data_IF_735537295338
#
_entry.id   IF_735537295338
#
_cell.length_a   1.000
_cell.length_b   1.000
_cell.length_c   1.000
_cell.angle_alpha   90.00
_cell.angle_beta   90.00
_cell.angle_gamma   90.00
#
_symmetry.space_group_name_H-M   'P 1'
#
loop_
_entity.id
_entity.type
_entity.pdbx_description
1 polymer ?
#
# COMPACT_ATOMS: atom_id res chain seq x y z
N UNK A 1 0.46 10.07 10.52
CA UNK A 1 0.46 8.28 10.87
C UNK A 1 1.38 8.45 12.16
N UNK A 2 1.05 7.70 13.30
CA UNK A 2 1.81 8.15 14.85
C UNK A 2 2.75 6.91 14.65
N UNK A 3 3.34 6.32 13.51
CA UNK A 3 3.83 4.95 13.54
C UNK A 3 4.89 5.55 12.90
N UNK A 4 4.68 6.71 12.01
CA UNK A 4 5.63 7.38 10.90
C UNK A 4 6.41 8.27 11.82
N UNK A 5 5.83 9.12 12.49
CA UNK A 5 6.32 10.24 13.71
C UNK A 5 7.33 10.55 13.94
N UNK A 6 7.90 9.16 14.36
CA UNK A 6 10.02 9.20 14.45
C UNK A 6 11.05 9.44 13.64
N UNK A 7 10.15 8.59 12.53
CA UNK A 7 10.90 8.02 11.75
C UNK A 7 11.47 9.85 10.77
N UNK A 8 12.60 10.69 11.06
CA UNK A 8 13.04 11.54 10.61
C UNK A 8 14.24 11.21 10.44
N UNK A 9 14.90 12.69 9.86
CA UNK A 9 16.44 12.46 10.26
C UNK A 9 17.38 12.97 8.81
N UNK A 10 18.73 12.88 8.47
CA UNK A 10 19.56 13.46 7.42
C UNK A 10 19.96 12.41 6.51
N UNK A 11 19.32 11.65 5.47
CA UNK A 11 19.89 11.20 4.84
C UNK A 11 21.64 11.30 4.34
N UNK A 12 22.27 10.32 3.69
CA UNK A 12 24.08 10.20 3.79
C UNK A 12 24.05 11.01 2.68
N UNK A 13 23.47 10.57 1.26
CA UNK A 13 23.57 11.17 0.36
C UNK A 13 23.51 12.50 -0.33
N UNK A 14 22.33 12.94 -0.02
CA UNK A 14 22.43 14.48 -0.77
C UNK A 14 22.42 15.43 1.09
N UNK A 15 22.24 15.09 2.40
CA UNK A 15 22.69 15.77 3.13
C UNK A 15 21.20 16.15 3.92
N UNK A 16 20.40 16.47 3.33
CA UNK A 16 18.55 16.45 3.19
C UNK A 16 18.07 16.03 4.27
N UNK A 17 17.35 16.85 5.10
CA UNK A 17 16.53 16.48 5.91
C UNK A 17 15.15 15.67 5.54
N UNK A 18 15.27 14.58 6.16
CA UNK A 18 13.75 13.84 5.72
C UNK A 18 12.87 13.65 7.15
N UNK A 19 11.97 13.29 6.41
CA UNK A 19 10.57 12.91 7.32
C UNK A 19 9.51 11.93 6.43
N UNK A 20 9.51 10.88 7.31
CA UNK A 20 8.20 9.29 6.95
C UNK A 20 6.69 9.83 6.76
N UNK A 21 6.49 11.48 7.25
CA UNK A 21 5.26 11.68 7.50
C UNK A 21 5.35 12.97 6.37
N UNK A 22 6.26 13.04 4.92
CA UNK A 22 6.22 14.49 4.18
C UNK A 22 5.66 13.50 3.35
N UNK A 23 4.50 14.53 2.49
CA UNK A 23 4.09 14.07 1.15
C UNK A 23 4.84 13.51 0.17
N UNK A 24 5.63 14.55 0.06
CA UNK A 24 6.94 14.33 -1.26
C UNK A 24 7.66 13.34 -0.93
N UNK A 25 7.94 12.35 0.20
CA UNK A 25 8.64 11.51 0.72
C UNK A 25 7.64 10.04 0.25
N UNK A 26 6.23 10.07 0.75
CA UNK A 26 5.34 9.34 0.49
C UNK A 26 5.13 9.21 -0.89
N UNK A 27 5.01 10.40 -1.52
CA UNK A 27 4.54 9.91 -3.26
C UNK A 27 5.75 9.23 -3.73
N UNK A 28 7.27 9.67 -3.26
CA UNK A 28 8.11 8.97 -4.00
C UNK A 28 8.37 7.63 -3.86
N UNK A 29 7.89 7.11 -2.60
CA UNK A 29 7.70 5.48 -2.59
C UNK A 29 6.98 5.21 -3.48
N UNK A 30 5.83 5.49 -3.42
CA UNK A 30 4.88 4.80 -4.82
C UNK A 30 5.10 4.78 -5.99
N UNK A 31 5.94 5.88 -6.27
CA UNK A 31 6.39 6.44 -8.19
C UNK A 31 7.38 5.06 -8.23
N UNK A 32 8.54 5.20 -7.20
CA UNK A 32 10.09 4.26 -7.39
C UNK A 32 9.46 2.99 -7.78
N UNK A 33 8.53 2.38 -7.40
CA UNK A 33 8.06 0.97 -7.71
C UNK A 33 8.11 0.75 -8.86
N UNK A 34 7.02 1.87 -9.42
CA UNK A 34 6.60 1.57 -10.55
C UNK A 34 8.11 2.26 -11.90
N UNK A 35 9.05 3.13 -11.57
CA UNK A 35 10.15 3.43 -11.56
C UNK A 35 11.21 1.89 -11.82
N UNK A 36 11.21 1.35 -10.67
CA UNK A 36 11.83 -0.15 -10.88
C UNK A 36 11.84 -0.90 -11.35
N UNK A 37 10.51 -1.31 -12.33
CA UNK A 37 9.89 -1.63 -12.97
C UNK A 37 10.35 -2.05 -14.58
N UNK A 38 10.02 -0.24 -14.89
CA UNK A 38 10.89 -0.12 -15.76
C UNK A 38 11.80 -0.16 -16.11
N UNK A 39 12.75 0.59 -15.43
CA UNK A 39 14.01 -0.02 -15.40
C UNK A 39 14.88 -1.29 -14.98
N UNK A 40 14.21 -1.82 -14.87
CA UNK A 40 14.27 -3.64 -14.84
C UNK A 40 14.05 -3.98 -16.63
N UNK A 41 13.04 -3.10 -17.51
CA UNK A 41 12.57 -3.76 -18.38
C UNK A 41 13.78 -2.87 -19.07
N UNK A 42 14.15 -2.10 -18.87
CA UNK A 42 15.42 -1.44 -19.76
C UNK A 42 16.48 -2.06 -20.01
N UNK A 43 16.99 -2.28 -18.69
CA UNK A 43 18.03 -3.00 -18.90
C UNK A 43 18.02 -4.27 -19.08
N UNK A 44 17.67 -5.27 -18.74
CA UNK A 44 17.02 -6.88 -18.85
C UNK A 44 16.61 -7.02 -20.05
N UNK A 45 15.56 -6.49 -20.24
CA UNK A 45 14.75 -6.94 -21.58
C UNK A 45 15.32 -6.45 -23.24
N UNK A 46 14.15 -6.06 -24.03
CA UNK A 46 14.89 -5.76 -25.16
C UNK A 46 15.61 -4.52 -25.63
N UNK A 47 15.44 -3.62 -24.67
CA UNK A 47 16.30 -2.21 -24.31
C UNK A 47 15.22 -1.28 -23.75
N UNK A 48 15.48 0.15 -24.19
CA UNK A 48 14.73 1.13 -23.83
C UNK A 48 13.21 1.25 -24.43
N UNK A 49 12.18 1.85 -24.05
CA UNK A 49 11.34 2.51 -24.44
C UNK A 49 11.32 3.41 -25.43
N UNK A 50 10.31 3.34 -26.68
CA UNK A 50 10.09 5.03 -27.05
C UNK A 50 9.57 5.94 -26.12
N UNK A 51 10.06 7.47 -26.08
CA UNK A 51 9.47 8.40 -25.95
C UNK A 51 7.85 8.17 -25.61
N UNK A 52 7.12 7.53 -27.02
CA UNK A 52 5.39 7.46 -26.69
C UNK A 52 5.10 6.35 -26.06
N UNK A 53 6.25 4.91 -26.14
CA UNK A 53 5.67 4.20 -25.50
C UNK A 53 6.08 4.40 -23.55
N UNK A 54 7.07 5.41 -23.19
CA UNK A 54 7.46 5.45 -21.89
C UNK A 54 5.94 6.69 -21.82
N UNK A 55 5.85 7.13 -22.06
CA UNK A 55 4.26 8.45 -21.81
C UNK A 55 3.72 7.29 -21.94
N UNK A 56 3.03 6.80 -22.74
CA UNK A 56 1.54 5.56 -22.35
C UNK A 56 2.16 4.93 -21.03
N UNK A 57 3.02 4.27 -20.78
CA UNK A 57 3.74 3.70 -19.27
C UNK A 57 3.07 4.63 -18.28
N UNK A 58 3.74 5.77 -18.29
CA UNK A 58 2.91 6.17 -17.23
C UNK A 58 1.59 7.00 -16.86
N UNK A 59 1.68 7.12 -18.27
CA UNK A 59 -0.18 7.48 -18.13
C UNK A 59 -1.25 5.78 -17.49
N UNK A 60 -0.95 5.29 -18.31
CA UNK A 60 -1.70 3.76 -17.64
C UNK A 60 -1.40 3.11 -16.54
N UNK A 61 -0.10 3.08 -15.49
CA UNK A 61 -0.04 3.12 -14.51
C UNK A 61 -0.21 4.09 -13.60
N UNK A 62 -0.18 5.28 -13.95
CA UNK A 62 -0.88 5.82 -12.92
C UNK A 62 -2.61 5.88 -12.44
N UNK A 63 -3.57 5.55 -14.03
CA UNK A 63 -5.08 5.04 -13.30
C UNK A 63 -4.84 4.34 -12.92
N UNK A 64 -4.25 2.70 -13.45
CA UNK A 64 -4.05 1.42 -12.96
C UNK A 64 -3.82 1.87 -11.81
N UNK A 65 -2.97 2.38 -11.20
CA UNK A 65 -2.78 2.29 -9.51
C UNK A 65 -3.78 2.84 -8.83
N UNK A 66 -4.07 3.78 -9.51
CA UNK A 66 -5.52 4.58 -8.59
C UNK A 66 -6.94 3.21 -8.59
N UNK A 67 -6.83 2.79 -9.68
CA UNK A 67 -7.90 1.71 -10.09
C UNK A 67 -7.55 0.31 -9.16
N UNK A 68 -6.47 -0.16 -9.00
CA UNK A 68 -5.78 -1.12 -7.66
C UNK A 68 -6.56 -0.76 -6.54
N UNK A 69 -6.03 0.39 -5.87
CA UNK A 69 -6.79 0.97 -4.46
C UNK A 69 -8.25 0.99 -4.00
N UNK A 70 -8.97 1.82 -5.41
CA UNK A 70 -10.37 1.77 -5.12
C UNK A 70 -10.81 1.08 -6.19
N UNK A 71 -10.59 -0.18 -7.27
CA UNK A 71 -11.50 -1.18 -7.77
C UNK A 71 -10.45 -2.37 -7.93
N UNK A 72 -10.18 -3.31 -7.06
CA UNK A 72 -8.96 -4.16 -7.12
C UNK A 72 -10.16 -5.51 -8.09
N UNK A 73 -9.59 -6.00 -8.78
CA UNK A 73 -10.09 -7.08 -9.56
C UNK A 73 -10.26 -7.86 -9.00
N UNK A 74 -11.11 -8.96 -9.36
CA UNK A 74 -11.57 -10.23 -8.71
C UNK A 74 -10.49 -10.93 -9.00
N UNK A 75 -9.52 -11.03 -9.90
CA UNK A 75 -8.77 -11.99 -10.83
C UNK A 75 -7.24 -11.57 -9.97
N UNK A 76 -7.03 -10.95 -9.48
CA UNK A 76 -6.11 -10.90 -8.26
C UNK A 76 -5.43 -11.43 -7.12
N UNK A 77 -6.27 -12.60 -6.93
CA UNK A 77 -5.82 -13.58 -6.45
C UNK A 77 -6.08 -13.62 -4.77
N UNK A 78 -6.98 -12.86 -4.32
CA UNK A 78 -7.23 -12.76 -2.92
C UNK A 78 -8.25 -12.57 -2.35
N UNK A 79 -9.17 -13.44 -3.09
CA UNK A 79 -10.64 -14.50 -2.48
C UNK A 79 -11.66 -13.55 -2.86
N UNK A 80 -12.64 -14.23 -2.52
CA UNK A 80 -14.01 -13.04 -2.45
C UNK A 80 -14.02 -12.21 -1.37
N UNK A 81 -14.18 -12.26 -0.02
CA UNK A 81 -14.06 -11.68 0.83
C UNK A 81 -13.44 -10.17 0.67
N UNK A 82 -12.50 -10.56 0.36
CA UNK A 82 -11.04 -9.51 -0.28
C UNK A 82 -12.09 -8.26 -1.14
N UNK A 83 -12.37 -8.65 -2.41
CA UNK A 83 -13.23 -8.44 -3.42
C UNK A 83 -14.20 -7.52 -2.80
N UNK A 84 -15.20 -8.57 -2.37
CA UNK A 84 -16.45 -8.02 -1.92
C UNK A 84 -16.23 -6.24 -1.12
N UNK A 85 -15.08 -6.34 0.23
CA UNK A 85 -14.64 -5.46 0.65
C UNK A 85 -14.33 -4.41 0.30
N UNK A 86 -13.67 -4.55 -0.68
CA UNK A 86 -12.41 -3.97 -1.67
C UNK A 86 -13.68 -2.98 -2.35
N UNK A 87 -14.85 -3.26 -2.98
CA UNK A 87 -16.15 -2.99 -3.53
C UNK A 87 -16.34 -1.81 -2.85
N UNK A 88 -17.14 -2.61 -1.59
CA UNK A 88 -17.97 -1.24 -0.56
C UNK A 88 -17.24 -0.21 -0.26
N UNK A 89 -15.68 -0.73 0.25
CA UNK A 89 -14.65 0.66 0.67
C UNK A 89 -14.65 1.66 -0.64
N UNK A 90 -14.78 0.98 -1.61
CA UNK A 90 -14.28 2.22 -2.94
C UNK A 90 -16.00 2.76 -3.15
N UNK A 91 -17.33 1.91 -2.97
CA UNK A 91 -18.25 3.10 -2.88
C UNK A 91 -18.51 4.00 -1.78
N UNK A 92 -18.06 3.95 -0.94
CA UNK A 92 -18.14 4.75 0.47
C UNK A 92 -16.63 6.18 -0.07
N UNK A 93 -15.65 5.05 -0.65
CA UNK A 93 -14.52 6.70 -0.72
C UNK A 93 -14.73 7.08 -1.81
N UNK A 94 -15.07 6.81 -3.06
CA UNK A 94 -15.76 7.43 -3.94
C UNK A 94 -16.67 8.75 -3.60
N UNK A 95 -17.67 7.95 -3.22
CA UNK A 95 -18.99 9.53 -2.10
C UNK A 95 -18.24 10.73 -1.75
N UNK A 96 -17.00 9.98 -0.77
CA UNK A 96 -16.62 11.36 -0.59
C UNK A 96 -15.27 12.25 -0.87
N UNK A 97 -14.97 12.02 -2.57
CA UNK A 97 -14.04 12.47 -3.00
C UNK A 97 -14.77 13.49 -3.90
N UNK A 98 -13.87 14.67 -3.67
CA UNK A 98 -14.35 15.82 -4.37
C UNK A 98 -14.27 15.82 -6.27
N UNK A 99 -15.32 15.89 -7.11
CA UNK A 99 -15.69 15.81 -8.48
C UNK A 99 -14.12 15.93 -9.12
N UNK A 100 -13.72 16.52 -8.82
CA UNK A 100 -12.11 16.68 -10.12
C UNK A 100 -11.24 15.21 -9.60
N UNK A 101 -11.20 14.80 -8.58
CA UNK A 101 -10.59 13.45 -8.19
C UNK A 101 -11.22 12.48 -8.80
N UNK A 102 -12.81 12.45 -8.64
CA UNK A 102 -13.37 11.31 -9.57
C UNK A 102 -13.19 11.57 -10.79
N UNK A 103 -12.87 12.71 -11.84
CA UNK A 103 -12.80 12.61 -13.22
C UNK A 103 -11.82 12.41 -13.49
N UNK A 104 -10.45 12.80 -12.25
CA UNK A 104 -9.19 12.60 -12.82
C UNK A 104 -8.83 10.89 -12.79
N UNK A 105 -9.29 10.07 -11.77
CA UNK A 105 -9.00 8.45 -11.91
C UNK A 105 -10.34 7.71 -12.31
N UNK A 106 -11.54 8.55 -13.13
CA UNK A 106 -12.37 7.18 -14.09
C UNK A 106 -13.88 6.96 -13.19
N UNK A 107 -13.66 7.79 -12.32
CA UNK A 107 -14.84 6.88 -11.19
C UNK A 107 -16.18 7.73 -11.06
N UNK A 108 -16.44 8.68 -12.05
CA UNK A 108 -17.68 9.53 -12.10
C UNK A 108 -18.70 8.59 -11.76
N UNK A 109 -19.96 8.65 -11.48
CA UNK A 109 -20.86 7.86 -11.10
C UNK A 109 -22.25 8.91 -10.80
N UNK A 110 -23.60 8.17 -10.88
CA UNK A 110 -24.72 9.59 -10.84
C UNK A 110 -24.77 9.96 -9.46
N UNK A 111 -25.02 11.35 -9.24
CA UNK A 111 -24.89 11.98 -8.03
C UNK A 111 -26.22 11.28 -7.03
N UNK A 112 -26.91 10.86 -7.30
CA UNK A 112 -27.66 10.08 -6.42
C UNK A 112 -27.42 9.08 -5.66
N UNK A 113 -26.41 8.16 -5.73
CA UNK A 113 -25.51 7.47 -5.16
C UNK A 113 -24.54 7.99 -4.41
N UNK A 114 -24.36 9.14 -4.42
CA UNK A 114 -23.64 10.03 -3.76
C UNK A 114 -24.14 9.85 -2.35
N UNK A 115 -25.57 11.04 -2.23
CA UNK A 115 -26.60 11.31 -1.51
C UNK A 115 -26.80 9.78 -0.97
N UNK A 116 -26.95 9.10 -1.46
CA UNK A 116 -27.28 7.80 -0.30
C UNK A 116 -26.16 7.17 0.67
N UNK A 117 -25.04 7.22 -0.19
CA UNK A 117 -23.78 6.96 0.43
C UNK A 117 -23.09 7.55 1.20
N UNK A 118 -22.44 9.06 0.92
CA UNK A 118 -21.90 9.56 1.84
C UNK A 118 -22.23 9.56 3.09
N UNK A 119 -23.36 9.90 3.88
CA UNK A 119 -23.78 9.71 5.72
C UNK A 119 -23.45 8.96 6.09
N UNK A 120 -23.67 7.78 5.45
CA UNK A 120 -23.16 6.53 6.26
C UNK A 120 -21.33 6.13 6.22
N UNK A 121 -20.97 6.53 5.18
CA UNK A 121 -19.60 6.61 4.92
C UNK A 121 -18.83 7.40 5.85
N UNK A 122 -19.65 8.83 5.81
CA UNK A 122 -19.05 9.74 6.60
C UNK A 122 -19.01 9.35 8.50
N UNK A 123 -20.20 8.71 8.78
CA UNK A 123 -20.50 8.33 10.01
C UNK A 123 -19.85 7.24 10.59
N UNK A 124 -19.15 5.90 9.34
CA UNK A 124 -18.01 5.02 9.69
C UNK A 124 -16.68 5.70 9.82
N UNK A 125 -16.55 6.62 8.83
CA UNK A 125 -14.98 7.53 8.90
C UNK A 125 -14.74 8.22 10.14
N UNK A 126 -15.69 8.82 10.78
CA UNK A 126 -15.63 9.54 12.17
C UNK A 126 -16.05 8.13 13.22
N UNK A 127 -16.72 7.26 12.82
CA UNK A 127 -16.73 6.09 14.55
C UNK A 127 -15.16 5.86 14.31
N UNK A 128 -14.40 5.31 13.19
CA UNK A 128 -12.42 5.28 12.59
C UNK A 128 -11.84 6.30 13.36
N UNK A 129 -12.47 7.35 13.47
CA UNK A 129 -11.18 8.66 14.24
C UNK A 129 -11.69 8.04 15.84
N UNK A 130 -12.20 7.55 16.23
CA UNK A 130 -12.48 6.75 17.31
C UNK A 130 -11.56 6.10 17.86
N UNK A 131 -11.39 4.63 16.76
CA UNK A 131 -10.65 4.10 16.77
C UNK A 131 -8.97 4.01 17.90
N UNK A 132 -9.01 3.24 18.96
CA UNK A 132 -7.63 3.04 19.85
C UNK A 132 -6.92 2.12 19.20
N UNK A 133 -4.98 2.33 20.03
CA UNK A 133 -4.51 1.15 19.38
C UNK A 133 -5.36 -0.55 19.92
N UNK A 134 -6.29 -0.44 21.28
CA UNK A 134 -6.65 -1.37 21.65
C UNK A 134 -7.94 -2.31 20.62
N UNK A 135 -8.44 -1.40 20.16
CA UNK A 135 -9.63 -1.36 18.81
C UNK A 135 -8.43 -2.27 17.32
N UNK A 136 -7.43 -1.15 17.09
CA UNK A 136 -6.74 -1.85 16.10
C UNK A 136 -6.16 -3.59 16.22
N UNK A 137 -5.66 -3.29 17.52
CA UNK A 137 -5.15 -5.09 17.80
C UNK A 137 -6.42 -6.20 17.71
N UNK A 138 -7.50 -5.82 18.47
CA UNK A 138 -8.74 -6.45 18.40
C UNK A 138 -9.36 -6.80 17.08
N UNK A 139 -9.05 -5.76 15.96
CA UNK A 139 -9.61 -6.33 14.78
C UNK A 139 -8.56 -6.82 13.46
N UNK A 140 -7.12 -6.77 13.69
CA UNK A 140 -6.18 -7.12 12.82
C UNK A 140 -6.45 -8.45 12.71
N UNK A 141 -6.40 -9.68 14.04
CA UNK A 141 -6.54 -10.96 12.84
C UNK A 141 -7.76 -11.20 12.23
N UNK A 142 -8.84 -10.49 12.31
CA UNK A 142 -9.86 -10.62 11.64
C UNK A 142 -9.59 -9.86 9.71
N UNK A 143 -8.59 -8.90 9.95
CA UNK A 143 -8.31 -8.23 8.73
C UNK A 143 -7.39 -8.79 7.94
N UNK A 144 -6.32 -8.80 8.97
CA UNK A 144 -4.95 -8.98 7.98
C UNK A 144 -4.23 -10.06 9.14
N UNK A 145 -4.42 -11.50 8.80
CA UNK A 145 -4.10 -12.28 10.05
C UNK A 145 -2.64 -12.19 10.51
N UNK A 146 -2.05 -12.21 9.04
CA UNK A 146 -0.35 -12.24 9.00
C UNK A 146 0.33 -10.70 9.64
N UNK A 147 -0.80 -9.62 9.07
CA UNK A 147 0.12 -8.24 9.30
C UNK A 147 -0.29 -8.23 10.39
N UNK A 148 -1.22 -8.73 11.45
CA UNK A 148 -2.26 -8.43 12.71
C UNK A 148 -0.58 -9.32 13.73
N UNK A 149 0.01 -10.44 13.39
CA UNK A 149 1.06 -11.01 13.94
C UNK A 149 1.83 -10.39 14.03
N UNK A 150 2.50 -9.52 12.86
CA UNK A 150 3.75 -8.73 12.65
C UNK A 150 3.18 -7.61 13.74
N UNK A 151 2.24 -6.54 13.68
CA UNK A 151 2.14 -5.83 13.96
C UNK A 151 1.85 -5.85 15.51
N UNK A 152 1.27 -7.19 16.41
CA UNK A 152 1.31 -7.54 17.47
C UNK A 152 3.16 -7.37 18.17
N UNK A 153 4.07 -8.03 17.21
CA UNK A 153 5.43 -7.96 17.91
C UNK A 153 6.23 -6.29 17.87
N UNK A 154 5.56 -5.73 16.75
CA UNK A 154 6.58 -4.29 16.18
C UNK A 154 5.99 -3.97 17.83
N UNK A 155 4.82 -3.68 17.73
CA UNK A 155 4.12 -3.20 19.27
C UNK A 155 4.61 -3.51 20.55
N UNK A 156 5.03 -4.88 20.64
CA UNK A 156 5.56 -5.28 21.89
C UNK A 156 7.22 -5.21 22.16
N UNK A 157 8.07 -4.85 20.65
CA UNK A 157 9.23 -4.46 20.81
C UNK A 157 9.88 -5.36 21.22
N UNK A 158 9.63 -6.66 21.52
CA UNK A 158 10.48 -7.79 21.85
C UNK A 158 11.65 -7.83 20.78
N UNK A 159 12.51 -8.08 21.44
CA UNK A 159 13.88 -8.60 20.94
C UNK A 159 13.99 -9.53 19.73
N UNK A 160 14.80 -9.88 18.89
CA UNK A 160 14.39 -10.36 17.88
C UNK A 160 14.76 -12.33 18.50
N UNK A 161 14.09 -12.83 17.95
CA UNK A 161 14.23 -14.15 18.99
C UNK A 161 15.75 -14.96 18.17
N UNK A 162 16.63 -14.34 17.15
CA UNK A 162 18.32 -14.45 17.62
C UNK A 162 19.00 -13.40 17.12
N UNK A 163 19.73 -12.97 17.94
CA UNK A 163 20.33 -11.34 17.83
C UNK A 163 21.36 -11.82 16.90
N UNK A 164 21.01 -11.54 15.47
CA UNK A 164 22.17 -12.25 14.34
C UNK A 164 21.80 -11.18 13.20
N UNK A 165 22.85 -11.04 12.91
CA UNK A 165 22.53 -10.21 11.34
C UNK A 165 22.89 -11.17 10.01
N UNK A 166 21.70 -11.54 9.04
CA UNK A 166 22.40 -12.43 7.99
C UNK A 166 23.00 -11.38 7.06
N UNK A 167 24.09 -11.80 5.87
CA UNK A 167 24.02 -11.14 4.57
C UNK A 167 22.38 -11.79 4.22
N UNK A 168 22.33 -11.49 2.89
CA UNK A 168 21.31 -11.81 1.53
C UNK A 168 21.89 -13.25 1.22
N UNK A 169 23.03 -13.71 0.77
CA UNK A 169 23.42 -14.70 0.25
C UNK A 169 23.51 -15.72 0.83
N UNK A 170 24.00 -15.26 2.67
CA UNK A 170 23.69 -16.92 4.19
C UNK A 170 22.38 -16.82 4.12
N UNK A 171 21.28 -15.99 3.91
CA UNK A 171 19.72 -16.10 3.84
C UNK A 171 19.24 -17.32 3.45
N UNK A 172 19.78 -16.80 1.08
CA UNK A 172 19.32 -17.56 0.25
C UNK A 172 20.25 -18.96 0.78
N UNK A 173 21.00 -19.56 0.86
CA UNK A 173 21.75 -20.40 1.39
C UNK A 173 20.98 -21.40 2.15
N UNK A 174 20.76 -20.78 3.58
CA UNK A 174 20.14 -21.04 4.47
C UNK A 174 18.45 -21.54 4.37
N UNK A 175 17.91 -20.52 3.62
CA UNK A 175 16.20 -20.86 3.36
C UNK A 175 16.02 -21.28 1.73
N UNK A 176 16.97 -21.53 1.19
CA UNK A 176 16.45 -21.60 -0.39
C UNK A 176 15.85 -20.17 -1.41
N UNK A 177 15.74 -20.24 -2.09
CA UNK A 177 14.61 -19.31 -3.16
C UNK A 177 13.26 -19.08 -2.58
N UNK A 178 12.62 -20.54 -1.84
CA UNK A 178 11.32 -20.52 -1.71
C UNK A 178 11.15 -20.98 -0.27
N UNK A 179 12.12 -20.57 0.62
CA UNK A 179 11.96 -20.57 2.39
C UNK A 179 11.67 -22.14 2.28
N UNK A 180 12.57 -22.96 2.90
CA UNK A 180 12.36 -24.31 3.21
C UNK A 180 11.68 -24.11 4.59
N UNK A 181 10.70 -24.79 4.55
CA UNK A 181 10.05 -24.86 6.09
C UNK A 181 10.32 -25.87 6.66
N UNK A 182 11.52 -26.22 6.94
CA UNK A 182 12.10 -26.89 8.26
C UNK A 182 11.20 -26.54 9.64
N UNK A 183 10.06 -27.00 9.53
CA UNK A 183 9.42 -27.54 10.46
C UNK A 183 10.54 -27.65 12.15
N UNK A 184 9.81 -26.57 12.93
CA UNK A 184 11.07 -26.98 14.17
C UNK A 184 9.58 -26.72 15.00
#
# INVERSE_FOLDING_TARGET
>A
MRIHAPMTGIEPISGKRYSANSPETQLWIHITGWHSVLKAYEVFGPGPLTPEEETRYWAERAEEGIHHLLWTPRSNGAGMSYYVGSRLLSLASIALLPKWMRTLGHFDRPGIVDIAVAPPAKSLVWAFTRFDKAGLLRAAPFIAPMAGRILAQHIEGAPPARLETTTPTAARERYGMHGVSKAV
#
